data_IF_583191337139
#
_entry.id   IF_583191337139
#
_cell.length_a   1.000
_cell.length_b   1.000
_cell.length_c   1.000
_cell.angle_alpha   90.00
_cell.angle_beta   90.00
_cell.angle_gamma   90.00
#
_symmetry.space_group_name_H-M   'P 1'
#
loop_
_entity.id
_entity.type
_entity.pdbx_description
1 polymer ?
#
# COMPACT_ATOMS: atom_id res chain seq x y z
N UNK A 1 -0.65 21.34 8.71
CA UNK A 1 -1.66 21.26 8.20
C UNK A 1 -1.58 19.57 9.10
N UNK A 2 -2.76 19.21 9.46
CA UNK A 2 -3.25 17.83 10.02
C UNK A 2 -3.70 17.30 8.96
N UNK A 3 -3.31 15.92 9.28
CA UNK A 3 -3.52 14.96 8.24
C UNK A 3 -3.69 13.40 8.81
N UNK A 4 -4.94 12.93 8.45
CA UNK A 4 -4.60 11.23 8.62
C UNK A 4 -3.71 10.55 7.90
N UNK A 5 -2.67 9.79 8.03
CA UNK A 5 -2.27 8.71 7.06
C UNK A 5 -3.20 7.28 7.76
N UNK A 6 -3.62 6.19 7.10
CA UNK A 6 -4.26 4.85 7.26
C UNK A 6 -4.05 4.03 6.42
N UNK A 7 -4.34 2.88 6.86
CA UNK A 7 -3.87 1.45 6.17
C UNK A 7 -4.62 0.41 6.86
N UNK A 8 -5.39 -0.67 6.14
CA UNK A 8 -5.73 -1.58 5.95
C UNK A 8 -5.30 -3.02 6.05
N UNK A 9 -5.43 -4.08 7.25
CA UNK A 9 -5.19 -5.81 6.60
C UNK A 9 -6.71 -6.29 6.67
N UNK A 10 -6.96 -7.40 5.79
CA UNK A 10 -8.11 -7.77 5.62
C UNK A 10 -7.74 -9.46 6.14
N UNK A 11 -8.59 -10.41 5.60
CA UNK A 11 -9.39 -11.70 6.09
C UNK A 11 -9.96 -12.25 4.77
N UNK A 12 -9.94 -13.20 4.47
CA UNK A 12 -11.04 -13.84 3.63
C UNK A 12 -10.71 -13.04 1.99
N UNK A 13 -10.51 -14.15 0.98
CA UNK A 13 -10.33 -13.99 -0.22
C UNK A 13 -10.99 -13.33 -0.74
N UNK A 14 -12.62 -13.69 -0.25
CA UNK A 14 -14.09 -13.33 -0.74
C UNK A 14 -14.36 -11.95 -0.69
N UNK A 15 -14.37 -12.13 0.90
CA UNK A 15 -15.06 -10.91 2.34
C UNK A 15 -14.17 -9.45 1.35
N UNK A 16 -12.97 -10.09 2.00
CA UNK A 16 -11.54 -9.35 2.01
C UNK A 16 -12.33 -8.25 3.66
N UNK A 17 -12.77 -8.70 4.42
CA UNK A 17 -13.14 -8.09 5.88
C UNK A 17 -11.70 -7.37 6.50
N UNK A 18 -12.16 -6.38 7.15
CA UNK A 18 -11.41 -5.28 7.67
C UNK A 18 -10.60 -6.18 9.16
N UNK A 19 -9.60 -7.03 9.21
CA UNK A 19 -8.92 -7.18 10.27
C UNK A 19 -7.95 -6.39 11.10
N UNK A 20 -7.07 -5.70 10.27
CA UNK A 20 -6.50 -4.96 10.98
C UNK A 20 -6.53 -3.17 10.83
N UNK A 21 -6.36 -2.55 11.43
CA UNK A 21 -6.79 -1.11 11.07
C UNK A 21 -5.74 0.28 12.26
N UNK A 22 -4.04 0.78 11.13
CA UNK A 22 -3.54 1.24 11.47
C UNK A 22 -4.06 2.84 11.11
N UNK A 23 -3.73 3.66 12.19
CA UNK A 23 -3.55 4.79 11.88
C UNK A 23 -3.17 5.96 12.76
N UNK A 24 -2.42 7.10 11.75
CA UNK A 24 -1.61 7.61 12.64
C UNK A 24 -2.92 9.46 12.12
N UNK A 25 -2.65 10.04 13.31
CA UNK A 25 -2.53 12.08 12.65
C UNK A 25 -1.50 12.45 13.17
N UNK A 26 -1.14 13.27 12.07
CA UNK A 26 -0.01 14.20 12.13
C UNK A 26 -0.26 15.81 11.74
N UNK A 27 0.43 16.74 12.21
CA UNK A 27 0.51 17.57 12.21
C UNK A 27 1.69 17.52 11.19
N UNK A 28 1.72 18.28 9.98
CA UNK A 28 2.75 17.74 8.83
C UNK A 28 2.93 19.22 7.57
N UNK A 29 3.97 20.11 8.04
CA UNK A 29 4.37 20.90 7.27
C UNK A 29 4.47 20.92 6.08
N UNK A 30 3.86 21.15 4.55
CA UNK A 30 3.28 20.80 3.49
C UNK A 30 4.85 21.49 2.58
N UNK A 31 5.69 22.41 3.02
CA UNK A 31 6.97 22.88 2.38
C UNK A 31 8.08 21.87 2.62
N UNK A 32 8.06 21.42 4.17
CA UNK A 32 9.57 20.59 4.25
C UNK A 32 9.10 19.08 4.87
N UNK A 33 7.98 18.49 4.75
CA UNK A 33 7.96 17.60 4.84
C UNK A 33 7.79 16.85 6.63
N UNK A 34 8.60 18.18 7.35
CA UNK A 34 8.84 18.14 8.90
C UNK A 34 7.11 17.58 9.38
N UNK A 35 6.99 16.90 10.24
CA UNK A 35 5.95 16.54 11.09
C UNK A 35 6.19 15.76 12.63
N UNK A 36 4.85 16.04 13.36
CA UNK A 36 4.70 15.32 14.54
C UNK A 36 3.73 14.71 14.51
N UNK A 37 3.50 13.24 14.85
CA UNK A 37 2.36 12.60 15.25
C UNK A 37 1.90 13.28 16.77
N UNK A 38 0.49 13.24 16.40
CA UNK A 38 -0.53 13.70 17.31
C UNK A 38 -1.50 12.85 17.98
N UNK A 39 -1.19 11.51 17.25
CA UNK A 39 -2.15 10.45 17.23
C UNK A 39 -1.66 8.91 17.07
N UNK A 40 -1.69 7.84 17.07
CA UNK A 40 -1.01 6.71 16.88
C UNK A 40 -2.19 5.24 17.16
N UNK A 41 -2.67 4.84 16.39
CA UNK A 41 -2.92 3.70 16.96
C UNK A 41 -3.09 2.47 16.05
N UNK A 42 -3.03 1.57 16.53
CA UNK A 42 -3.50 0.15 15.71
C UNK A 42 -4.73 -0.55 16.75
N UNK A 43 -5.68 -1.09 15.84
CA UNK A 43 -6.72 -1.95 16.37
C UNK A 43 -6.80 -3.22 15.29
N UNK A 44 -7.01 -4.32 16.01
CA UNK A 44 -7.56 -5.52 15.73
C UNK A 44 -9.06 -5.45 15.90
N UNK A 45 -9.45 -6.31 14.54
CA UNK A 45 -10.84 -6.82 14.96
C UNK A 45 -11.20 -7.76 15.93
N UNK A 46 -11.97 -7.53 17.04
CA UNK A 46 -12.08 -8.92 17.88
C UNK A 46 -12.85 -10.01 17.27
N UNK A 47 -13.67 -9.75 16.65
CA UNK A 47 -14.68 -10.91 16.02
C UNK A 47 -14.00 -11.94 15.09
N UNK A 48 -13.34 -10.94 14.40
CA UNK A 48 -12.65 -11.85 13.21
C UNK A 48 -11.19 -12.21 13.80
N UNK A 49 -10.36 -11.83 14.89
CA UNK A 49 -9.51 -12.01 15.44
C UNK A 49 -9.57 -13.69 16.22
N UNK A 50 -10.65 -13.56 16.52
CA UNK A 50 -11.10 -14.61 17.70
C UNK A 50 -11.58 -15.79 17.30
N UNK A 51 -12.06 -15.95 15.73
CA UNK A 51 -11.98 -16.75 14.75
C UNK A 51 -10.68 -17.68 14.19
N UNK A 52 -10.36 -18.15 15.27
CA UNK A 52 -8.12 -19.05 15.12
C UNK A 52 -8.49 -19.68 13.64
N UNK A 53 -9.77 -20.68 13.50
CA UNK A 53 -9.41 -21.30 12.14
C UNK A 53 -9.76 -20.54 11.36
N UNK A 54 -10.63 -18.85 10.84
CA UNK A 54 -10.59 -18.78 9.80
C UNK A 54 -8.94 -17.74 9.61
N UNK A 55 -8.67 -17.33 10.97
CA UNK A 55 -7.55 -16.61 10.83
C UNK A 55 -5.76 -17.37 10.24
N UNK A 56 -5.94 -18.88 11.01
CA UNK A 56 -5.00 -19.81 10.72
C UNK A 56 -5.04 -20.25 8.92
N UNK A 57 -6.31 -20.53 8.65
CA UNK A 57 -6.40 -21.00 7.07
C UNK A 57 -6.88 -19.79 5.93
N UNK A 58 -6.30 -18.81 6.48
CA UNK A 58 -6.62 -17.31 5.27
C UNK A 58 -5.25 -17.59 4.66
N UNK A 59 -5.36 -16.95 3.44
CA UNK A 59 -4.37 -17.46 2.89
C UNK A 59 -3.51 -16.19 2.99
N UNK A 60 -4.23 -14.81 3.13
CA UNK A 60 -3.31 -13.55 3.60
C UNK A 60 -2.86 -13.75 4.80
N UNK A 61 -2.92 -14.36 5.98
CA UNK A 61 -3.03 -14.13 7.49
C UNK A 61 -1.59 -15.30 7.61
N UNK A 62 -2.42 -16.77 7.86
CA UNK A 62 -2.28 -17.58 7.81
C UNK A 62 -1.38 -17.86 9.23
N UNK A 63 -0.56 -18.74 9.65
CA UNK A 63 -0.54 -18.88 11.19
C UNK A 63 0.77 -17.79 11.99
N UNK A 64 1.83 -17.53 11.01
CA UNK A 64 2.97 -16.43 11.19
C UNK A 64 2.01 -14.95 11.05
N UNK A 65 1.30 -14.69 10.65
CA UNK A 65 0.62 -13.30 10.51
C UNK A 65 -0.39 -13.12 11.73
N UNK A 66 -0.64 -14.21 12.22
CA UNK A 66 -1.79 -14.52 13.28
C UNK A 66 -0.88 -13.80 14.23
N UNK A 67 0.27 -14.92 14.40
CA UNK A 67 1.24 -14.73 15.34
C UNK A 67 1.58 -13.81 15.95
N UNK A 68 2.17 -12.47 14.86
CA UNK A 68 2.58 -11.26 14.68
C UNK A 68 1.35 -10.20 15.17
N UNK A 69 -0.25 -10.40 14.91
CA UNK A 69 -0.90 -10.01 15.94
C UNK A 69 -1.16 -10.72 17.35
N UNK A 70 -1.25 -11.57 17.46
CA UNK A 70 -0.99 -12.21 19.10
C UNK A 70 0.18 -11.32 20.01
N UNK A 71 1.45 -11.38 19.22
CA UNK A 71 2.50 -10.72 19.83
C UNK A 71 2.43 -8.83 19.77
N UNK A 72 1.41 -8.20 19.19
CA UNK A 72 1.05 -7.07 18.92
C UNK A 72 0.36 -6.80 20.17
N UNK A 73 -0.67 -7.25 20.58
CA UNK A 73 -1.53 -7.45 21.39
C UNK A 73 -1.29 -7.60 22.70
N UNK A 74 -0.51 -8.58 23.24
CA UNK A 74 0.34 -9.04 24.20
C UNK A 74 1.44 -8.36 24.56
N UNK A 75 1.77 -7.59 23.68
CA UNK A 75 3.25 -6.21 24.03
C UNK A 75 2.17 -5.41 24.06
N UNK A 76 0.97 -4.57 23.93
CA UNK A 76 0.17 -3.46 24.23
C UNK A 76 0.24 -2.65 22.73
N UNK A 77 0.78 -3.22 22.29
CA UNK A 77 1.00 -2.29 20.96
C UNK A 77 -0.16 -1.79 19.95
N UNK A 78 -1.03 -3.06 19.71
CA UNK A 78 -2.17 -2.73 19.21
C UNK A 78 -3.22 -3.01 20.14
N UNK A 79 -4.48 -2.76 20.25
CA UNK A 79 -5.98 -2.93 20.80
C UNK A 79 -6.95 -3.72 20.00
N UNK A 80 -7.23 -4.85 21.12
CA UNK A 80 -8.51 -5.73 20.58
C UNK A 80 -9.75 -4.86 20.73
N UNK A 81 -10.39 -4.79 19.49
CA UNK A 81 -12.23 -3.92 19.81
C UNK A 81 -12.78 -4.41 19.00
N UNK A 82 -14.36 -4.41 18.88
CA UNK A 82 -15.34 -4.88 17.63
C UNK A 82 -14.86 -3.48 17.00
N UNK A 83 -15.49 -3.73 15.62
CA UNK A 83 -15.59 -3.15 14.85
C UNK A 83 -15.97 -1.68 14.75
N UNK A 84 -17.00 -1.57 15.39
CA UNK A 84 -18.37 -0.42 15.65
C UNK A 84 -17.30 0.66 16.61
N UNK A 85 -16.74 -0.08 17.69
CA UNK A 85 -15.85 0.35 19.03
C UNK A 85 -14.58 1.20 18.10
N UNK A 86 -14.27 0.70 16.51
CA UNK A 86 -13.11 1.56 16.49
C UNK A 86 -13.34 2.51 15.88
N UNK A 87 -14.02 2.17 14.53
CA UNK A 87 -15.33 3.39 13.81
C UNK A 87 -15.43 4.73 15.03
N UNK A 88 -16.32 4.28 15.99
CA UNK A 88 -16.25 5.38 17.18
C UNK A 88 -15.20 6.18 17.07
N UNK A 89 -13.77 5.48 17.41
CA UNK A 89 -12.77 5.96 18.00
C UNK A 89 -12.11 7.02 17.20
N UNK A 90 -11.96 5.96 15.94
CA UNK A 90 -11.42 7.20 14.86
C UNK A 90 -12.34 7.98 14.43
N UNK A 91 -13.57 8.41 14.35
CA UNK A 91 -14.60 8.94 14.52
C UNK A 91 -14.21 9.93 15.68
N UNK A 92 -14.28 9.96 16.63
CA UNK A 92 -13.74 11.31 17.54
C UNK A 92 -12.28 11.97 17.61
N UNK A 93 -11.00 11.12 17.39
CA UNK A 93 -9.89 11.22 16.98
C UNK A 93 -9.82 12.53 15.38
N UNK A 94 -10.95 12.21 14.39
CA UNK A 94 -10.81 13.33 13.61
C UNK A 94 -11.61 14.27 13.61
N UNK A 95 -12.74 14.25 14.77
CA UNK A 95 -13.56 14.97 14.69
C UNK A 95 -12.61 15.95 15.97
N UNK A 96 -11.77 15.50 16.75
CA UNK A 96 -11.05 16.51 18.23
C UNK A 96 -9.98 16.92 17.33
N UNK A 97 -9.17 16.41 15.91
CA UNK A 97 -8.09 16.89 15.72
C UNK A 97 -8.23 17.55 14.40
N UNK A 98 -9.46 17.22 13.63
CA UNK A 98 -9.73 18.22 12.81
C UNK A 98 -9.20 17.98 11.27
N UNK A 99 -8.48 16.52 10.97
CA UNK A 99 -7.82 16.90 9.57
C UNK A 99 -8.12 17.23 8.57
N UNK A 100 -7.22 17.88 7.30
CA UNK A 100 -7.57 18.53 5.97
C UNK A 100 -8.26 17.70 5.03
N UNK A 101 -6.80 16.61 5.26
CA UNK A 101 -6.63 15.31 4.34
C UNK A 101 -6.78 13.78 5.19
N UNK A 102 -7.26 12.55 4.15
CA UNK A 102 -6.71 11.79 4.13
C UNK A 102 -5.73 11.12 3.81
N UNK A 103 -4.84 10.17 3.69
CA UNK A 103 -4.04 9.28 2.70
C UNK A 103 -3.13 7.89 3.15
N UNK A 104 -3.48 7.27 2.03
CA UNK A 104 -3.73 6.11 2.07
C UNK A 104 -2.51 5.18 0.55
N UNK A 105 -1.66 4.54 0.65
CA UNK A 105 -1.44 3.71 -0.53
C UNK A 105 -2.14 3.25 -1.12
N UNK A 106 -2.52 3.40 -2.14
CA UNK A 106 -3.12 2.70 -2.97
C UNK A 106 -4.53 2.99 -2.73
N UNK A 107 -4.98 4.11 -2.17
CA UNK A 107 -6.03 4.78 -1.12
C UNK A 107 -7.58 3.98 -1.21
N UNK A 108 -7.59 3.41 -2.65
CA UNK A 108 -8.90 3.06 -3.18
C UNK A 108 -9.24 1.94 -2.66
N UNK A 109 -8.54 1.10 -2.08
CA UNK A 109 -8.38 -0.37 -1.64
C UNK A 109 -8.73 -0.02 -0.16
N UNK A 110 -8.30 0.62 0.54
CA UNK A 110 -8.46 0.90 1.99
C UNK A 110 -9.90 1.45 2.42
N UNK A 111 -10.28 3.05 1.25
CA UNK A 111 -11.71 3.31 1.65
C UNK A 111 -12.79 2.26 1.05
N UNK A 112 -12.82 1.43 0.06
CA UNK A 112 -13.61 0.77 -0.64
C UNK A 112 -13.49 -0.03 0.84
N UNK A 113 -12.80 -0.90 1.92
CA UNK A 113 -13.04 -1.77 2.59
C UNK A 113 -13.81 -0.76 4.23
N UNK A 114 -13.10 0.55 4.09
CA UNK A 114 -13.94 1.62 5.09
C UNK A 114 -15.22 1.57 4.76
N UNK A 115 -15.59 1.52 3.20
CA UNK A 115 -16.95 1.71 3.11
C UNK A 115 -17.73 0.98 2.95
N UNK A 116 -17.56 -0.66 2.53
CA UNK A 116 -18.30 -2.17 2.90
C UNK A 116 -18.36 -2.05 3.97
N UNK A 117 -17.63 -1.80 5.11
CA UNK A 117 -17.45 -2.20 6.45
C UNK A 117 -18.61 -1.91 6.84
N UNK A 118 -18.45 -0.26 6.90
CA UNK A 118 -19.77 0.70 7.34
C UNK A 118 -21.29 0.47 6.63
N UNK A 119 -21.18 0.03 5.82
CA UNK A 119 -22.47 -0.42 5.17
C UNK A 119 -22.94 -1.74 5.50
N UNK A 120 -22.23 -3.09 5.86
CA UNK A 120 -21.96 -4.15 6.35
C UNK A 120 -23.15 -4.23 8.21
N UNK A 121 -22.11 -3.29 8.38
CA UNK A 121 -22.56 -3.25 9.99
C UNK A 121 -23.73 -2.16 10.31
N UNK A 122 -24.02 -1.33 9.01
CA UNK A 122 -24.41 -0.19 9.46
C UNK A 122 -24.39 0.71 10.58
N UNK A 123 -22.99 1.12 10.25
CA UNK A 123 -22.52 2.24 11.04
C UNK A 123 -21.71 3.22 10.59
N UNK A 124 -21.62 4.48 10.62
CA UNK A 124 -20.74 5.43 9.99
C UNK A 124 -19.35 5.21 9.67
N UNK A 125 -19.26 5.40 8.40
CA UNK A 125 -17.66 5.73 8.01
C UNK A 125 -17.02 6.66 8.66
N UNK A 126 -16.18 6.63 9.71
CA UNK A 126 -15.33 7.86 9.81
C UNK A 126 -14.22 8.63 8.92
N UNK A 127 -14.06 8.07 7.54
CA UNK A 127 -13.71 9.06 6.49
C UNK A 127 -14.46 9.46 6.25
N UNK A 128 -16.23 9.42 6.10
CA UNK A 128 -16.64 10.86 5.72
C UNK A 128 -16.88 11.87 5.55
N UNK A 129 -16.84 12.61 4.40
CA UNK A 129 -16.48 14.33 4.75
C UNK A 129 -15.10 14.66 4.19
N UNK A 130 -13.91 13.47 4.44
CA UNK A 130 -12.43 13.77 4.72
C UNK A 130 -12.04 13.57 3.00
N UNK A 131 -11.48 14.40 2.71
CA UNK A 131 -10.99 14.15 0.87
C UNK A 131 -9.43 13.60 1.23
N UNK A 132 -9.48 12.45 0.70
CA UNK A 132 -8.52 11.24 0.57
C UNK A 132 -8.03 11.36 -0.55
N UNK A 133 -6.46 11.43 -0.53
CA UNK A 133 -5.61 11.33 -1.44
C UNK A 133 -5.06 10.13 -1.64
N UNK A 134 -4.31 9.68 -2.83
CA UNK A 134 -3.84 8.71 -3.19
C UNK A 134 -1.76 8.58 -3.06
N UNK A 135 -1.17 8.05 -1.60
CA UNK A 135 0.35 8.27 -1.41
C UNK A 135 0.59 7.56 -2.88
N UNK A 136 0.45 6.37 -3.53
CA UNK A 136 0.98 5.94 -5.06
C UNK A 136 1.34 6.63 -5.61
N UNK A 137 0.11 7.66 -5.96
CA UNK A 137 0.11 8.25 -6.93
C UNK A 137 1.18 9.60 -6.83
N UNK A 138 1.19 10.24 -5.90
CA UNK A 138 2.46 10.86 -5.47
C UNK A 138 3.90 10.14 -5.44
N UNK A 139 4.37 9.47 -5.14
CA UNK A 139 5.07 8.11 -5.20
C UNK A 139 5.70 7.72 -6.71
N UNK A 140 4.74 7.29 -7.22
CA UNK A 140 4.78 7.04 -8.74
C UNK A 140 5.57 8.10 -9.75
N UNK A 141 4.58 9.63 -9.45
CA UNK A 141 4.99 10.96 -10.22
C UNK A 141 6.15 11.33 -9.87
N UNK A 142 6.59 11.42 -7.98
CA UNK A 142 7.67 12.20 -7.72
C UNK A 142 9.10 11.33 -7.64
N UNK A 143 9.12 9.94 -7.21
CA UNK A 143 10.44 8.56 -7.14
C UNK A 143 10.46 7.96 -7.90
N UNK A 144 9.54 7.13 -8.62
CA UNK A 144 9.10 6.20 -9.15
C UNK A 144 9.60 6.26 -10.63
N UNK A 145 9.12 7.97 -11.18
CA UNK A 145 9.61 7.72 -12.87
C UNK A 145 10.97 8.89 -12.79
N UNK A 146 12.13 8.99 -11.70
CA UNK A 146 12.82 9.74 -11.79
C UNK A 146 14.27 8.51 -12.34
N UNK A 147 14.96 8.94 -13.04
CA UNK A 147 15.88 8.44 -13.68
C UNK A 147 16.89 7.08 -13.29
N UNK A 148 17.10 7.98 -11.55
CA UNK A 148 17.49 7.20 -10.68
C UNK A 148 16.67 6.10 -9.89
N UNK A 149 15.43 6.45 -9.85
CA UNK A 149 14.53 4.88 -9.48
C UNK A 149 14.73 4.26 -10.55
N UNK A 150 14.49 4.01 -11.79
CA UNK A 150 14.60 3.85 -13.06
C UNK A 150 15.63 2.74 -13.04
N UNK A 151 16.75 3.42 -13.42
CA UNK A 151 17.89 2.52 -13.14
C UNK A 151 18.33 1.86 -11.64
N UNK A 152 17.87 2.33 -10.53
CA UNK A 152 18.03 1.19 -9.48
C UNK A 152 17.29 0.51 -9.81
N UNK A 153 15.79 0.20 -9.64
CA UNK A 153 15.11 -0.68 -10.05
C UNK A 153 15.47 -1.73 -11.21
N UNK A 154 15.83 -1.46 -12.45
CA UNK A 154 16.50 -2.53 -13.55
C UNK A 154 17.66 -3.35 -13.35
N UNK A 155 18.80 -2.41 -12.27
CA UNK A 155 20.10 -2.82 -11.54
C UNK A 155 19.49 -3.76 -10.83
N UNK A 156 18.36 -3.65 -9.75
CA UNK A 156 18.14 -4.98 -8.63
C UNK A 156 16.82 -5.46 -9.14
N UNK A 157 16.66 -5.33 -10.14
CA UNK A 157 15.39 -6.67 -10.85
C UNK A 157 14.32 -6.45 -10.76
N UNK A 158 14.17 -4.84 -10.06
CA UNK A 158 12.40 -5.04 -9.39
C UNK A 158 11.72 -4.76 -10.38
N UNK A 159 10.96 -6.08 -10.94
CA UNK A 159 9.89 -6.10 -11.98
C UNK A 159 9.03 -6.59 -10.93
N UNK A 160 7.72 -6.17 -12.43
CA UNK A 160 6.32 -7.07 -11.55
C UNK A 160 6.77 -8.59 -11.95
N UNK A 161 5.53 -9.27 -11.65
CA UNK A 161 6.23 -10.90 -11.91
C UNK A 161 5.72 -10.89 -13.23
N UNK A 162 5.23 -10.44 -13.84
CA UNK A 162 5.17 -10.26 -16.04
C UNK A 162 6.61 -9.98 -16.13
N UNK A 163 7.33 -9.45 -15.41
CA UNK A 163 8.45 -8.44 -16.07
C UNK A 163 8.49 -6.87 -16.96
N UNK A 164 6.92 -7.12 -17.28
CA UNK A 164 6.46 -6.09 -18.05
C UNK A 164 6.88 -4.73 -17.51
N UNK A 165 6.78 -4.23 -16.33
CA UNK A 165 6.81 -2.87 -15.90
C UNK A 165 7.86 -3.34 -13.87
N UNK A 166 8.29 -2.05 -13.81
CA UNK A 166 9.30 -1.67 -12.94
C UNK A 166 7.83 -1.52 -11.56
N UNK A 167 8.21 -2.28 -10.38
CA UNK A 167 7.80 -2.34 -8.98
C UNK A 167 7.60 -1.21 -8.62
N UNK A 168 6.30 -0.26 -7.90
CA UNK A 168 6.23 0.67 -7.59
C UNK A 168 5.29 0.55 -6.24
N UNK A 169 5.40 -0.87 -5.28
CA UNK A 169 4.77 -0.89 -3.96
C UNK A 169 5.28 -0.21 -3.08
N UNK A 170 5.14 0.41 -1.95
CA UNK A 170 5.38 0.29 -0.64
C UNK A 170 6.91 -0.29 -0.40
N UNK A 171 7.00 -1.49 -0.50
CA UNK A 171 8.00 -2.31 -0.35
C UNK A 171 9.27 -1.82 -1.44
N UNK A 172 8.80 -1.62 -2.70
CA UNK A 172 9.88 -1.44 -3.27
C UNK A 172 10.73 0.20 -3.45
N UNK A 173 9.90 0.82 -3.14
CA UNK A 173 10.06 2.56 -2.80
C UNK A 173 11.05 2.36 -1.32
N UNK A 174 10.56 1.93 -0.86
CA UNK A 174 10.90 2.14 0.95
C UNK A 174 12.73 1.18 0.45
N UNK A 175 12.59 0.09 0.10
CA UNK A 175 14.11 -0.80 -0.67
C UNK A 175 14.85 0.68 -1.28
N UNK A 176 14.36 0.88 -1.92
CA UNK A 176 14.81 2.29 -2.74
C UNK A 176 15.67 3.44 -1.87
N UNK A 177 14.68 4.10 -1.09
CA UNK A 177 14.80 5.57 -0.09
C UNK A 177 15.90 4.94 0.86
N UNK A 178 15.87 3.72 1.38
CA UNK A 178 16.95 3.30 2.76
C UNK A 178 17.76 2.81 2.39
N UNK A 179 17.59 1.91 0.81
CA UNK A 179 18.98 1.31 0.07
C UNK A 179 19.14 -0.05 0.95
N UNK A 180 18.05 -0.16 1.29
CA UNK A 180 18.18 -1.55 1.89
C UNK A 180 17.26 -2.90 1.13
N UNK A 181 18.20 -3.49 0.27
CA UNK A 181 17.41 -4.75 -0.13
C UNK A 181 16.71 -5.92 0.16
N UNK A 182 16.87 -6.16 1.12
CA UNK A 182 16.82 -6.87 2.38
C UNK A 182 14.91 -6.66 2.89
N UNK A 183 14.90 -5.55 3.08
CA UNK A 183 13.69 -4.93 3.65
C UNK A 183 12.65 -5.49 3.10
N UNK A 184 11.59 -6.04 4.19
CA UNK A 184 10.61 -6.84 3.96
C UNK A 184 9.32 -5.75 4.66
N UNK A 185 8.01 -5.84 4.12
CA UNK A 185 6.93 -5.32 4.76
C UNK A 185 6.38 -5.79 6.10
N UNK A 186 6.13 -5.69 7.41
CA UNK A 186 5.75 -6.34 8.21
C UNK A 186 4.23 -6.93 8.52
N UNK A 187 3.77 -6.12 7.26
CA UNK A 187 2.47 -6.34 6.80
C UNK A 187 1.41 -5.98 8.18
N UNK A 188 1.29 -4.93 8.86
CA UNK A 188 -0.02 -4.59 10.11
C UNK A 188 0.47 -3.15 9.58
N UNK A 189 -1.27 -3.07 9.82
CA UNK A 189 -1.67 -1.53 9.76
C UNK A 189 -0.93 -0.72 10.15
N UNK A 190 -0.68 -0.33 10.97
CA UNK A 190 -0.21 0.67 11.37
C UNK A 190 1.48 0.50 11.45
N UNK A 191 2.23 0.06 11.15
CA UNK A 191 3.77 0.04 10.59
C UNK A 191 3.65 0.54 9.01
N UNK A 192 2.96 -0.10 8.18
CA UNK A 192 2.86 0.51 6.83
C UNK A 192 2.48 1.74 7.07
N UNK A 193 1.49 2.54 7.68
CA UNK A 193 1.11 4.20 7.71
C UNK A 193 2.63 4.54 7.82
N UNK A 194 3.34 4.24 8.72
CA UNK A 194 4.70 4.46 9.48
C UNK A 194 5.19 4.80 8.07
N UNK A 195 5.86 3.70 7.36
CA UNK A 195 6.37 4.13 5.55
C UNK A 195 5.79 4.67 5.15
N UNK A 196 4.57 4.24 4.50
CA UNK A 196 3.51 5.43 3.81
C UNK A 196 3.71 7.13 4.24
N UNK A 197 3.82 6.96 5.61
CA UNK A 197 4.45 8.64 6.21
C UNK A 197 5.49 9.09 5.49
N UNK A 198 6.84 8.47 5.65
CA UNK A 198 7.97 8.76 5.56
C UNK A 198 7.98 8.77 3.31
N UNK A 199 7.10 8.04 2.86
CA UNK A 199 7.36 8.12 1.26
C UNK A 199 6.72 9.54 1.22
N UNK A 200 5.36 9.32 1.70
CA UNK A 200 4.96 11.18 1.47
C UNK A 200 5.55 12.11 2.04
N UNK A 201 6.56 12.36 3.12
CA UNK A 201 7.62 13.00 3.26
C UNK A 201 8.29 12.79 2.09
N UNK A 202 8.91 12.28 1.80
CA UNK A 202 9.97 12.27 0.58
C UNK A 202 9.41 12.98 -0.83
N UNK A 203 8.07 12.44 -0.96
CA UNK A 203 7.39 12.90 -2.18
C UNK A 203 7.10 14.61 -1.83
N UNK A 204 7.29 15.24 -0.84
CA UNK A 204 6.95 16.18 -0.11
C UNK A 204 8.69 17.15 -1.02
N UNK A 205 9.77 16.54 -0.29
CA UNK A 205 10.87 17.18 -0.07
C UNK A 205 11.26 17.36 -1.40
N UNK A 206 11.34 16.20 -2.37
CA UNK A 206 10.52 16.39 -4.01
C UNK A 206 10.19 18.07 -4.57
N UNK A 207 9.64 18.15 -3.79
CA UNK A 207 8.50 18.96 -4.36
C UNK A 207 7.14 18.61 -5.00
N UNK A 208 6.13 17.74 -4.26
CA UNK A 208 5.23 17.51 -4.45
C UNK A 208 4.03 18.27 -3.84
N UNK A 209 3.16 19.05 -4.65
CA UNK A 209 1.97 19.45 -4.04
C UNK A 209 1.26 18.23 -3.33
N UNK A 210 1.13 18.12 -2.18
CA UNK A 210 0.26 17.54 -1.84
C UNK A 210 -1.41 17.63 -1.42
N UNK A 211 -1.41 19.05 -1.23
CA UNK A 211 -2.98 19.42 -1.18
C UNK A 211 -3.69 19.44 -2.44
N UNK A 212 -3.13 18.81 -3.27
CA UNK A 212 -3.70 18.63 -5.13
C UNK A 212 -4.09 17.31 -5.11
N UNK A 213 -4.90 16.54 -5.64
CA UNK A 213 -5.55 15.18 -6.02
C UNK A 213 -4.19 14.94 -7.33
N UNK A 214 -4.07 13.97 -7.25
CA UNK A 214 -2.75 13.32 -8.72
C UNK A 214 -3.19 12.46 -8.95
N UNK A 215 -3.30 12.04 -10.73
CA UNK A 215 -3.34 10.94 -11.65
C UNK A 215 -2.42 10.46 -10.71
N UNK A 216 -2.63 8.93 -10.86
CA UNK A 216 -1.48 7.65 -10.99
C UNK A 216 -1.08 7.90 -12.45
N UNK A 217 0.22 7.85 -12.77
CA UNK A 217 0.70 7.79 -14.22
C UNK A 217 0.54 6.29 -14.26
N UNK A 218 0.47 6.07 -15.94
CA UNK A 218 0.30 4.50 -16.19
C UNK A 218 1.62 3.72 -15.56
N UNK A 219 1.41 2.62 -15.63
CA UNK A 219 2.64 1.60 -15.14
C UNK A 219 3.83 1.92 -15.81
N UNK A 220 5.00 2.12 -15.47
CA UNK A 220 6.46 1.96 -15.96
C UNK A 220 7.03 0.81 -16.86
N UNK A 221 7.29 1.06 -17.98
CA UNK A 221 7.72 -0.44 -18.80
C UNK A 221 8.90 -0.36 -17.99
N UNK A 222 9.70 -1.74 -18.02
CA UNK A 222 10.67 -2.46 -17.41
C UNK A 222 11.61 -1.99 -18.58
N UNK A 223 11.39 -2.52 -19.62
CA UNK A 223 12.46 -2.64 -20.81
C UNK A 223 12.87 -3.79 -21.15
N UNK A 224 12.62 -4.66 -19.77
CA UNK A 224 13.49 -5.99 -19.57
C UNK A 224 13.04 -6.82 -21.13
N UNK A 225 14.19 -6.91 -21.71
CA UNK A 225 14.51 -8.10 -23.05
C UNK A 225 14.53 -9.56 -21.97
N UNK A 226 13.33 -10.20 -23.57
CA UNK A 226 13.38 -11.32 -23.36
C UNK A 226 13.80 -12.71 -24.40
N UNK A 227 14.37 -13.85 -24.09
CA UNK A 227 14.74 -14.92 -25.38
C UNK A 227 13.98 -15.68 -25.37
N UNK A 228 13.62 -15.77 -26.21
CA UNK A 228 13.05 -16.92 -27.24
C UNK A 228 13.02 -18.07 -28.16
N UNK A 229 13.76 -19.50 -27.91
CA UNK A 229 14.10 -19.99 -28.89
C UNK A 229 12.49 -20.59 -29.58
N UNK A 230 12.71 -20.37 -31.21
CA UNK A 230 11.99 -20.76 -31.85
C UNK A 230 12.75 -21.81 -32.79
N UNK A 231 11.76 -22.86 -32.93
CA UNK A 231 11.96 -24.14 -34.11
C UNK A 231 11.40 -23.63 -35.11
N UNK A 232 12.35 -23.42 -36.59
CA UNK A 232 11.84 -22.97 -37.51
C UNK A 232 11.41 -24.32 -38.74
N UNK A 233 10.89 -24.54 -39.42
CA UNK A 233 10.13 -25.59 -40.13
C UNK A 233 11.19 -26.12 -41.15
N UNK A 234 12.45 -25.70 -41.19
CA UNK A 234 13.57 -26.40 -41.45
C UNK A 234 14.11 -27.31 -40.30
N UNK A 235 13.52 -27.41 -39.28
CA UNK A 235 14.68 -28.12 -38.26
C UNK A 235 15.54 -26.96 -37.78
N UNK A 236 16.07 -25.55 -37.98
CA UNK A 236 16.62 -25.08 -37.46
C UNK A 236 16.23 -24.26 -36.04
N UNK A 237 17.01 -23.90 -34.93
CA UNK A 237 16.50 -23.03 -33.90
C UNK A 237 17.06 -21.75 -34.16
N UNK A 238 16.45 -20.63 -33.66
CA UNK A 238 16.53 -19.16 -33.40
C UNK A 238 16.16 -18.81 -32.27
N UNK A 239 17.07 -17.72 -31.77
CA UNK A 239 16.68 -16.88 -30.63
C UNK A 239 16.38 -15.64 -30.86
N UNK A 240 14.88 -15.49 -30.55
CA UNK A 240 14.30 -13.82 -30.96
C UNK A 240 14.25 -13.10 -29.49
N UNK A 241 14.88 -12.01 -29.64
CA UNK A 241 14.61 -11.24 -28.37
C UNK A 241 13.36 -10.38 -28.60
N UNK A 242 12.68 -10.25 -27.20
CA UNK A 242 11.82 -9.24 -27.43
C UNK A 242 11.25 -8.57 -26.38
N UNK A 243 10.11 -7.49 -26.38
CA UNK A 243 9.77 -7.09 -25.24
C UNK A 243 8.37 -7.13 -25.12
N UNK A 244 8.13 -7.14 -23.69
CA UNK A 244 6.46 -7.94 -23.33
C UNK A 244 5.91 -6.22 -23.01
N UNK A 245 5.09 -6.07 -23.66
CA UNK A 245 3.84 -5.16 -23.82
C UNK A 245 2.28 -5.51 -23.01
N UNK A 246 2.16 -5.01 -21.97
CA UNK A 246 0.97 -5.50 -21.31
C UNK A 246 -0.21 -4.76 -22.08
N UNK A 247 -1.02 -4.81 -22.41
CA UNK A 247 -2.67 -4.31 -22.68
C UNK A 247 -3.18 -4.34 -21.50
N UNK A 248 -4.32 -3.28 -21.34
CA UNK A 248 -5.45 -3.21 -20.62
C UNK A 248 -6.30 -4.58 -20.31
N UNK A 249 -6.59 -5.56 -21.20
CA UNK A 249 -6.73 -6.23 -21.70
C UNK A 249 -6.36 -8.02 -21.16
N UNK A 250 -5.23 -7.94 -20.73
CA UNK A 250 -4.22 -9.06 -20.60
C UNK A 250 -3.43 -9.56 -21.26
N UNK A 251 -3.39 -9.11 -22.81
CA UNK A 251 -3.03 -9.12 -23.18
C UNK A 251 -1.60 -8.70 -23.78
N UNK A 252 -0.42 -9.69 -23.91
CA UNK A 252 0.72 -9.59 -23.76
C UNK A 252 1.11 -9.66 -25.14
N UNK A 253 1.04 -8.17 -25.83
CA UNK A 253 2.04 -7.77 -26.63
C UNK A 253 3.80 -7.96 -26.56
N UNK A 254 3.99 -8.60 -28.13
CA UNK A 254 5.60 -8.83 -28.43
C UNK A 254 5.60 -7.81 -29.15
N UNK A 255 7.08 -6.84 -28.94
CA UNK A 255 7.52 -5.91 -30.15
C UNK A 255 9.55 -7.07 -29.68
N UNK A 256 9.30 -7.93 -31.29
CA UNK A 256 10.49 -7.88 -31.81
C UNK A 256 11.51 -7.02 -32.10
#
# INVERSE_FOLDING_TARGET
MKCVVFDTETVGVITQDLLNVGYKIIDLNPATGEYITLVKRDYIVADLYNNVPLMINDMFVGAEKYGKFTALIENKQAIKHNIGKIFEIMKNDIAKHKPIFGFAYNCNFDTDKFEKTADKFKIENPLNGLPILDIWAFAVNYICRTDEYIEWAKANEMFTESGCYIKTSVESVVKYLTNNLDFEEEHTALDDCGWETEILVECIKRGCDITQPMKKGGNIPSGKVFTKTMVLPNGETIEIEYTKEYERNGVVKYKA
#
